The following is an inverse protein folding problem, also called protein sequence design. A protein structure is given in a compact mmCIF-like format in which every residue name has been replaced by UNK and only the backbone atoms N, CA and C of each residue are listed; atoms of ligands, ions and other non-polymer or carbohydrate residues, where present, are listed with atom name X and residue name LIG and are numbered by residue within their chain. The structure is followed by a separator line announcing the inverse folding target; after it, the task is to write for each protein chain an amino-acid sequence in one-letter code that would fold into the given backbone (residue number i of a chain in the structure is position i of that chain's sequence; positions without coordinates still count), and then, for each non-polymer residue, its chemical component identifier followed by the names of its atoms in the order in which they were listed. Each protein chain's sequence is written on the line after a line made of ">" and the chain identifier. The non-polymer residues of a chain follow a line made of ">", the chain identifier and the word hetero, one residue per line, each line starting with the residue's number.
data_IF_944186669690
#
_entry.id   IF_944186669690
#
_cell.length_a   1.000
_cell.length_b   1.000
_cell.length_c   1.000
_cell.angle_alpha   90.00
_cell.angle_beta   90.00
_cell.angle_gamma   90.00
#
_symmetry.space_group_name_H-M   'P 1'
#
loop_
_entity.id
_entity.type
_entity.pdbx_description
1 polymer ?
#
# COMPACT_ATOMS: atom_id res chain seq x y z
N UNK A 1 -7.61 -12.69 15.54
CA UNK A 1 -6.68 -11.80 15.15
C UNK A 1 -5.93 -11.73 13.97
N UNK A 2 -6.35 -11.25 12.63
CA UNK A 2 -5.38 -12.10 11.66
C UNK A 2 -4.10 -11.79 11.49
N UNK A 3 -3.76 -12.98 10.11
CA UNK A 3 -2.32 -13.23 10.48
C UNK A 3 -1.48 -14.88 10.84
N UNK A 4 -2.90 -15.39 11.19
CA UNK A 4 -2.10 -16.63 11.55
C UNK A 4 -2.95 -17.64 10.57
N UNK A 5 -2.42 -17.23 9.27
CA UNK A 5 -3.11 -18.24 8.32
C UNK A 5 -4.37 -19.79 8.32
N UNK A 6 -5.24 -18.90 9.51
CA UNK A 6 -6.36 -19.99 9.99
C UNK A 6 -7.49 -18.63 9.95
N UNK A 7 -7.64 -17.88 9.06
CA UNK A 7 -8.73 -17.14 8.75
C UNK A 7 -9.67 -17.49 8.02
N UNK A 8 -11.04 -17.66 8.32
CA UNK A 8 -11.92 -18.31 7.19
C UNK A 8 -12.54 -17.14 6.89
N UNK A 9 -13.28 -17.74 5.54
CA UNK A 9 -13.83 -16.70 4.53
C UNK A 9 -14.86 -16.06 5.22
N UNK A 10 -15.92 -17.33 6.09
CA UNK A 10 -16.95 -16.48 6.70
C UNK A 10 -16.80 -15.67 7.99
N UNK A 11 -15.61 -15.37 8.35
CA UNK A 11 -15.38 -14.61 9.73
C UNK A 11 -14.19 -13.08 8.63
N UNK A 12 -15.00 -13.23 7.66
CA UNK A 12 -14.35 -11.60 6.37
C UNK A 12 -15.29 -10.57 7.14
N UNK A 13 -15.14 -9.58 7.95
CA UNK A 13 -15.89 -8.46 8.54
C UNK A 13 -15.59 -7.26 7.48
N UNK A 14 -16.35 -7.28 6.30
CA UNK A 14 -16.65 -6.57 5.27
C UNK A 14 -16.50 -5.16 5.42
N UNK A 15 -17.25 -4.45 6.64
CA UNK A 15 -17.24 -3.32 6.86
C UNK A 15 -15.86 -2.77 7.66
N UNK A 16 -15.26 -3.67 8.64
CA UNK A 16 -13.68 -3.28 8.77
C UNK A 16 -12.85 -3.38 7.46
N UNK A 17 -12.74 -4.34 6.65
CA UNK A 17 -11.78 -4.28 5.59
C UNK A 17 -12.35 -3.45 4.86
N UNK A 18 -13.34 -2.54 4.69
CA UNK A 18 -13.57 -1.29 3.62
C UNK A 18 -13.12 -0.22 4.35
N UNK A 19 -13.02 -0.13 6.10
CA UNK A 19 -12.12 0.68 6.41
C UNK A 19 -10.92 0.60 6.72
N UNK A 20 -10.38 0.07 6.64
CA UNK A 20 -8.75 -0.77 6.73
C UNK A 20 -8.27 -0.21 5.17
N UNK A 21 -8.77 -0.43 4.20
CA UNK A 21 -8.66 0.15 2.94
C UNK A 21 -9.09 1.89 3.25
N UNK A 22 -9.85 2.25 3.23
CA UNK A 22 -10.14 3.76 3.44
C UNK A 22 -9.24 4.26 4.47
N UNK A 23 -8.56 3.46 5.26
CA UNK A 23 -7.71 4.14 5.77
C UNK A 23 -6.04 4.02 5.39
N UNK A 24 -5.63 3.34 4.18
CA UNK A 24 -4.72 3.16 3.93
C UNK A 24 -4.01 1.86 4.34
N UNK A 25 -4.70 1.26 4.70
CA UNK A 25 -3.77 0.02 5.42
C UNK A 25 -4.28 -1.15 4.17
N UNK A 26 -2.82 -0.91 3.49
CA UNK A 26 -2.84 -2.03 2.26
C UNK A 26 -1.51 -1.77 1.58
N UNK A 27 -0.84 -3.20 1.27
CA UNK A 27 0.09 -3.27 0.60
C UNK A 27 0.20 -3.99 -0.24
N UNK A 28 0.46 -3.68 -1.84
CA UNK A 28 0.71 -3.86 -2.79
C UNK A 28 2.10 -5.02 -3.02
N UNK A 29 1.73 -6.28 -3.65
CA UNK A 29 2.58 -7.34 -3.82
C UNK A 29 2.24 -8.42 -5.04
N UNK A 30 3.48 -8.45 -5.98
CA UNK A 30 3.51 -9.60 -6.73
C UNK A 30 4.52 -11.03 -5.83
N UNK A 31 3.84 -11.39 -5.05
CA UNK A 31 4.81 -12.64 -3.70
C UNK A 31 5.34 -12.28 -2.67
N UNK A 32 5.69 -11.27 -2.18
CA UNK A 32 6.56 -11.61 -0.76
C UNK A 32 5.39 -10.63 -0.25
N UNK A 33 4.53 -11.76 1.17
CA UNK A 33 3.63 -10.54 2.33
C UNK A 33 4.80 -9.80 3.24
N UNK A 34 4.25 -8.33 3.17
CA UNK A 34 5.08 -7.36 4.43
C UNK A 34 4.25 -7.27 5.48
N UNK A 35 4.76 -7.16 6.18
CA UNK A 35 3.92 -6.15 7.63
C UNK A 35 5.31 -5.33 8.20
N UNK A 36 5.00 -4.41 8.05
CA UNK A 36 5.60 -3.33 8.61
C UNK A 36 4.79 -2.29 10.10
N UNK A 37 6.01 -2.39 11.35
CA UNK A 37 5.40 -1.98 12.37
C UNK A 37 6.39 -0.72 12.36
N UNK A 38 6.20 0.06 13.02
CA UNK A 38 6.65 1.22 13.43
C UNK A 38 6.32 1.57 14.88
N UNK A 39 7.49 2.64 15.59
CA UNK A 39 7.46 2.62 16.64
C UNK A 39 8.48 3.94 17.39
N UNK A 40 8.33 4.64 18.40
CA UNK A 40 9.47 5.44 18.54
C UNK A 40 9.31 5.35 20.35
N UNK A 41 10.52 6.47 20.43
CA UNK A 41 10.78 6.22 22.46
C UNK A 41 9.66 7.21 22.90
N UNK A 42 9.36 6.66 23.46
CA UNK A 42 8.31 7.16 24.80
C UNK A 42 6.89 7.13 24.58
N UNK A 43 6.65 6.46 23.27
CA UNK A 43 5.30 5.92 22.62
C UNK A 43 5.41 3.93 23.00
N UNK A 44 4.60 4.16 23.53
CA UNK A 44 4.25 1.86 23.71
C UNK A 44 3.67 1.62 22.31
N UNK A 45 2.80 2.63 21.72
CA UNK A 45 2.23 2.52 20.19
C UNK A 45 2.71 1.84 19.12
N UNK A 46 2.38 0.53 18.66
CA UNK A 46 3.17 0.09 17.64
C UNK A 46 1.84 0.60 16.34
N UNK A 47 2.50 0.98 15.40
CA UNK A 47 1.81 1.36 14.08
C UNK A 47 1.92 1.05 12.56
N UNK A 48 0.77 0.88 12.27
CA UNK A 48 1.48 -0.08 11.03
C UNK A 48 1.50 0.86 9.44
N UNK A 49 0.88 -0.14 8.80
CA UNK A 49 0.98 1.33 7.57
C UNK A 49 -0.17 1.36 7.55
N UNK A 50 -0.63 3.09 6.74
CA UNK A 50 -1.66 4.04 6.78
C UNK A 50 -1.91 4.38 8.04
N UNK A 51 -1.35 4.27 9.21
CA UNK A 51 -1.37 4.80 10.65
C UNK A 51 -0.60 6.34 10.84
N UNK A 52 -0.77 7.08 11.41
CA UNK A 52 0.29 7.83 11.98
C UNK A 52 1.03 7.84 13.45
N UNK A 53 2.28 7.39 13.12
CA UNK A 53 2.82 7.57 14.57
C UNK A 53 3.14 9.01 14.90
N UNK A 54 2.45 9.20 16.08
CA UNK A 54 2.26 10.14 17.01
C UNK A 54 3.99 10.28 17.97
N UNK A 55 4.51 11.90 17.38
CA UNK A 55 6.06 11.50 18.16
C UNK A 55 5.07 12.14 19.59
N UNK A 56 5.65 11.50 21.14
CA UNK A 56 5.65 12.35 22.03
C UNK A 56 5.97 14.14 22.25
N UNK A 57 4.43 14.47 23.00
CA UNK A 57 4.51 15.81 23.71
C UNK A 57 5.72 15.92 24.19
N UNK A 58 6.85 16.89 23.61
CA UNK A 58 7.85 17.91 24.30
C UNK A 58 9.30 16.47 23.92
N UNK A 59 9.11 15.69 23.04
CA UNK A 59 10.47 15.41 22.18
C UNK A 59 10.96 16.07 21.87
N UNK A 60 12.10 16.29 22.08
CA UNK A 60 13.16 17.04 21.29
C UNK A 60 13.83 16.78 19.76
N UNK A 61 13.55 17.43 18.54
CA UNK A 61 14.05 16.94 17.55
C UNK A 61 15.04 17.59 16.79
N UNK A 62 16.18 16.06 16.17
CA UNK A 62 15.76 15.56 15.86
C UNK A 62 14.91 13.76 16.18
N UNK A 63 14.33 13.66 16.34
CA UNK A 63 13.91 12.28 16.95
C UNK A 63 14.03 10.94 16.10
N UNK A 64 13.86 10.21 16.33
CA UNK A 64 13.94 8.47 15.69
C UNK A 64 12.95 7.65 15.74
N UNK A 65 12.62 7.04 14.82
CA UNK A 65 11.64 6.19 14.95
C UNK A 65 12.10 4.91 14.12
N UNK A 66 11.92 3.83 14.67
CA UNK A 66 12.06 2.62 14.40
C UNK A 66 11.23 1.64 13.35
N UNK A 67 11.25 1.17 12.28
CA UNK A 67 10.72 0.46 11.42
C UNK A 67 11.02 -0.62 11.58
N UNK A 68 10.38 -1.96 11.56
CA UNK A 68 10.52 -3.14 11.89
C UNK A 68 9.91 -3.42 10.49
N UNK A 69 10.23 -4.23 9.82
CA UNK A 69 9.74 -5.20 8.65
C UNK A 69 10.14 -6.49 8.47
N UNK A 70 9.09 -6.81 8.58
CA UNK A 70 8.90 -8.46 8.07
C UNK A 70 8.79 -9.45 6.88
N UNK A 71 8.92 -9.52 6.41
CA UNK A 71 8.58 -10.34 5.03
C UNK A 71 8.87 -12.02 4.97
N UNK A 72 8.03 -12.33 4.47
CA UNK A 72 7.26 -13.50 3.80
C UNK A 72 6.92 -14.02 2.91
N UNK A 73 8.12 -15.01 2.47
CA UNK A 73 7.76 -15.56 0.83
C UNK A 73 7.64 -17.08 0.76
N UNK A 74 6.94 -17.62 -0.31
CA UNK A 74 7.49 -19.25 -0.42
C UNK A 74 9.03 -19.26 -1.00
N UNK A 75 9.83 -20.40 -0.61
CA UNK A 75 10.77 -20.44 -1.19
C UNK A 75 11.35 -20.56 -2.51
N UNK A 76 10.51 -20.65 -3.22
CA UNK A 76 10.43 -20.87 -4.31
C UNK A 76 10.99 -19.18 -5.36
N UNK A 77 10.88 -18.17 -4.40
CA UNK A 77 10.29 -16.88 -4.79
C UNK A 77 11.40 -16.06 -3.49
N UNK A 78 12.86 -15.86 -4.19
CA UNK A 78 14.02 -15.26 -3.30
C UNK A 78 13.52 -13.82 -3.23
N UNK A 79 13.89 -12.87 -2.18
CA UNK A 79 14.07 -11.37 -2.11
C UNK A 79 15.06 -10.89 -1.22
N UNK A 80 15.72 -9.76 -1.78
CA UNK A 80 17.18 -9.96 -0.95
C UNK A 80 17.26 -8.11 -0.61
N UNK A 81 16.42 -7.81 -1.38
CA UNK A 81 16.72 -5.87 -0.95
C UNK A 81 15.29 -5.51 -0.68
N UNK A 82 15.64 -4.65 0.67
CA UNK A 82 14.83 -3.46 1.19
C UNK A 82 14.77 -2.09 1.32
N UNK A 83 14.35 -1.49 1.26
CA UNK A 83 14.35 0.11 0.85
C UNK A 83 13.06 0.40 1.55
N UNK A 84 13.84 1.70 2.44
CA UNK A 84 13.04 2.41 2.86
C UNK A 84 12.89 3.94 1.99
N UNK A 85 11.62 4.91 2.15
CA UNK A 85 11.63 5.79 1.05
C UNK A 85 10.99 6.94 2.33
N UNK A 86 11.36 8.05 2.53
CA UNK A 86 11.03 9.46 3.26
C UNK A 86 11.31 10.40 2.57
N UNK A 87 9.54 11.29 2.18
CA UNK A 87 9.69 12.55 2.27
C UNK A 87 10.29 12.57 0.34
N UNK A 88 10.44 11.27 -0.38
CA UNK A 88 11.03 11.63 -1.84
C UNK A 88 10.62 12.92 -2.84
N UNK A 89 10.96 13.93 -2.96
CA UNK A 89 11.10 15.31 -4.14
C UNK A 89 10.82 14.39 -5.25
N UNK A 90 10.49 15.10 -6.23
CA UNK A 90 10.71 14.70 -7.92
C UNK A 90 9.35 13.24 -8.25
N UNK A 91 9.07 12.79 -7.55
CA UNK A 91 7.96 11.29 -8.24
C UNK A 91 7.07 11.92 -8.87
N UNK A 92 6.29 13.06 -8.49
CA UNK A 92 5.07 13.60 -9.36
C UNK A 92 5.36 13.90 -10.82
N UNK A 93 4.54 13.30 -11.91
CA UNK A 93 4.45 13.45 -13.09
C UNK A 93 4.14 14.95 -13.40
N UNK A 94 4.15 15.32 -14.57
CA UNK A 94 3.41 16.25 -15.22
C UNK A 94 1.99 15.44 -15.73
N UNK A 95 1.09 16.08 -15.84
CA UNK A 95 -0.27 15.98 -16.32
C UNK A 95 -0.57 15.25 -17.88
N UNK A 96 -1.04 14.30 -17.95
CA UNK A 96 -0.48 13.33 -19.27
C UNK A 96 1.09 12.45 -19.40
N UNK A 97 2.03 12.81 -18.59
CA UNK A 97 3.19 12.01 -18.29
C UNK A 97 3.52 10.97 -17.93
N UNK A 98 4.44 9.92 -17.81
CA UNK A 98 4.96 8.99 -16.90
C UNK A 98 5.94 9.62 -16.35
N UNK A 99 6.36 9.60 -14.80
CA UNK A 99 7.42 9.03 -14.76
C UNK A 99 8.34 8.22 -14.26
N UNK A 100 9.41 7.77 -15.13
CA UNK A 100 10.06 6.83 -15.00
C UNK A 100 11.50 6.95 -13.92
N UNK A 101 11.89 7.77 -13.67
CA UNK A 101 12.67 8.25 -12.76
C UNK A 101 12.73 7.46 -11.51
N UNK A 102 13.45 6.45 -11.45
CA UNK A 102 13.88 5.47 -10.28
C UNK A 102 13.83 6.59 -9.23
N UNK A 103 12.67 6.91 -7.64
CA UNK A 103 13.43 7.46 -6.57
C UNK A 103 14.82 6.89 -5.81
N UNK A 104 15.49 7.51 -5.22
CA UNK A 104 16.10 7.18 -4.54
C UNK A 104 15.99 6.82 -3.07
N UNK A 105 16.02 5.40 -2.68
CA UNK A 105 15.59 5.31 -1.32
C UNK A 105 16.54 6.35 -0.14
N UNK A 106 15.98 6.26 0.70
CA UNK A 106 16.57 7.31 2.05
C UNK A 106 17.50 6.22 3.04
N UNK A 107 17.00 4.86 2.82
CA UNK A 107 17.82 4.10 3.52
C UNK A 107 17.62 2.76 2.83
N UNK A 108 18.65 1.76 2.15
CA UNK A 108 18.62 0.27 1.55
C UNK A 108 19.54 -0.59 2.42
N UNK A 109 19.09 -2.06 2.40
CA UNK A 109 19.45 -3.12 2.99
C UNK A 109 19.18 -3.97 2.03
N UNK A 110 20.40 -4.45 1.48
CA UNK A 110 20.37 -5.77 0.75
C UNK A 110 21.52 -7.01 1.75
N UNK A 111 20.96 -8.24 1.41
CA UNK A 111 21.40 -9.30 1.97
C UNK A 111 21.03 -10.44 1.16
N UNK A 112 22.06 -11.55 1.68
CA UNK A 112 21.57 -13.22 0.84
C UNK A 112 20.66 -13.88 2.16
N UNK A 113 19.58 -14.43 1.98
CA UNK A 113 18.62 -15.57 2.53
C UNK A 113 19.51 -17.01 3.03
N UNK A 114 19.52 -17.12 4.43
CA UNK A 114 20.14 -17.80 4.92
C UNK A 114 18.97 -19.23 5.24
N UNK A 115 19.70 -20.48 6.11
CA UNK A 115 19.10 -21.06 6.70
C UNK A 115 18.15 -21.16 7.79
N UNK A 116 18.58 -19.77 8.68
CA UNK A 116 18.09 -19.16 9.52
C UNK A 116 16.90 -18.70 9.04
N UNK A 117 16.27 -17.83 7.88
CA UNK A 117 15.56 -17.21 7.49
C UNK A 117 14.97 -18.25 6.66
N UNK A 118 15.10 -19.70 6.74
CA UNK A 118 14.38 -20.47 5.56
C UNK A 118 13.33 -21.60 7.20
N UNK A 119 11.88 -21.29 6.95
CA UNK A 119 10.76 -21.78 7.79
C UNK A 119 10.22 -22.93 7.20
N UNK A 120 9.78 -23.62 8.41
CA UNK A 120 8.41 -24.55 7.76
C UNK A 120 6.88 -23.54 6.97
N UNK A 121 6.10 -24.49 6.88
CA UNK A 121 4.92 -23.77 6.38
C UNK A 121 4.16 -23.48 7.20
N UNK A 122 3.34 -22.32 6.86
CA UNK A 122 2.46 -21.62 8.27
C UNK A 122 1.73 -23.39 8.82
N UNK A 123 1.54 -24.16 8.24
CA UNK A 123 0.58 -25.36 8.83
C UNK A 123 1.73 -25.98 9.55
N UNK A 124 3.09 -26.05 9.46
CA UNK A 124 4.25 -26.33 10.17
C UNK A 124 4.42 -27.67 9.22
N UNK A 125 4.69 -27.94 8.25
CA UNK A 125 4.52 -28.82 7.06
C UNK A 125 6.54 -28.82 6.71
N UNK A 126 6.76 -29.57 6.64
CA UNK A 126 8.17 -29.49 6.43
C UNK A 126 8.54 -29.55 4.58
N UNK A 127 7.37 -30.00 4.11
CA UNK A 127 7.60 -29.91 2.52
C UNK A 127 7.06 -28.72 1.70
N UNK A 128 6.52 -27.85 2.56
CA UNK A 128 6.12 -26.31 2.06
C UNK A 128 6.96 -25.45 3.24
N UNK A 129 8.21 -25.10 2.66
CA UNK A 129 8.92 -23.92 3.22
C UNK A 129 8.71 -22.52 2.73
N UNK A 130 9.05 -21.72 3.51
CA UNK A 130 8.79 -20.42 3.63
C UNK A 130 10.07 -20.08 3.94
N UNK A 131 10.33 -18.31 3.28
CA UNK A 131 11.51 -17.63 3.69
C UNK A 131 10.55 -17.05 4.74
N UNK A 132 11.01 -16.52 5.98
CA UNK A 132 10.58 -14.88 6.87
C UNK A 132 12.28 -14.09 7.47
N UNK A 133 12.47 -12.98 6.69
CA UNK A 133 13.19 -11.96 7.08
C UNK A 133 12.80 -10.85 8.22
N UNK A 134 13.53 -10.31 8.67
CA UNK A 134 13.40 -9.16 9.67
C UNK A 134 14.15 -8.06 8.99
N UNK A 135 13.86 -7.11 9.08
CA UNK A 135 14.94 -5.85 8.44
C UNK A 135 14.10 -4.82 9.59
N UNK A 136 15.14 -3.89 10.15
CA UNK A 136 15.30 -3.06 10.88
C UNK A 136 16.00 -1.86 10.26
N UNK A 137 14.82 -0.43 10.13
CA UNK A 137 15.76 0.87 9.99
C UNK A 137 15.04 2.47 10.95
N UNK A 138 16.04 2.36 11.46
CA UNK A 138 15.70 3.63 12.59
C UNK A 138 16.03 4.69 11.39
N UNK A 139 14.83 5.62 11.63
CA UNK A 139 14.41 6.89 10.62
C UNK A 139 15.52 8.20 11.77
N UNK A 140 15.57 9.07 10.77
CA UNK A 140 15.47 10.35 12.10
C UNK A 140 14.56 11.42 11.06
N UNK A 141 13.69 11.97 12.13
CA UNK A 141 12.72 13.05 11.94
C UNK A 141 12.93 14.20 12.21
N UNK A 142 13.06 14.72 11.51
CA UNK A 142 12.83 16.57 11.97
C UNK A 142 11.70 17.63 11.53
N UNK A 143 10.80 16.75 11.48
CA UNK A 143 9.09 17.22 10.84
C UNK A 143 8.48 16.40 10.01
N UNK A 144 7.35 16.72 9.91
CA UNK A 144 6.24 15.46 9.72
C UNK A 144 6.48 14.82 8.40
N UNK A 145 6.47 13.33 8.21
CA UNK A 145 7.33 12.27 7.29
C UNK A 145 6.56 11.04 6.66
N UNK A 146 5.93 11.18 5.55
CA UNK A 146 5.93 9.70 5.12
C UNK A 146 7.32 8.56 4.96
N UNK A 147 6.39 7.28 5.31
CA UNK A 147 7.91 6.59 5.10
C UNK A 147 6.81 5.33 4.01
N UNK A 148 7.80 4.94 3.25
CA UNK A 148 6.83 4.14 2.73
C UNK A 148 8.42 2.82 2.57
N UNK A 149 7.85 1.47 2.76
CA UNK A 149 8.92 -0.14 2.43
C UNK A 149 8.33 -0.59 1.26
N UNK A 150 9.81 -0.97 0.64
CA UNK A 150 9.43 -1.89 -1.08
C UNK A 150 10.42 -2.61 -0.02
N UNK A 151 10.00 -3.62 -0.90
CA UNK A 151 10.87 -5.51 -0.81
C UNK A 151 11.16 -6.10 -2.52
N UNK A 152 12.67 -6.14 -2.94
CA UNK A 152 12.45 -6.23 -3.78
C UNK A 152 13.28 -8.26 -4.35
N UNK A 153 13.06 -8.88 -4.81
CA UNK A 153 13.81 -9.75 -5.44
C UNK A 153 14.75 -9.93 -6.19
N UNK A 154 15.07 -11.17 -6.63
CA UNK A 154 15.80 -11.17 -7.87
C UNK A 154 15.10 -12.89 -8.65
N UNK A 155 15.36 -12.67 -10.40
CA UNK A 155 14.76 -13.68 -11.01
C UNK A 155 13.90 -13.76 -10.83
N UNK A 156 12.82 -14.44 -11.96
CA UNK A 156 11.73 -14.13 -12.70
C UNK A 156 10.57 -15.12 -12.12
N UNK A 157 9.63 -14.70 -12.33
CA UNK A 157 8.26 -15.50 -11.28
C UNK A 157 7.60 -16.08 -12.55
N UNK A 158 6.89 -17.47 -12.11
CA UNK A 158 6.38 -18.41 -13.07
C UNK A 158 5.85 -17.41 -13.37
N UNK A 159 5.16 -17.61 -14.88
CA UNK A 159 4.51 -16.94 -16.13
C UNK A 159 3.07 -17.23 -15.48
N UNK A 160 2.82 -18.62 -15.05
CA UNK A 160 1.69 -19.11 -14.50
C UNK A 160 1.25 -18.23 -13.36
N UNK A 161 1.77 -17.78 -12.87
CA UNK A 161 1.51 -17.12 -11.59
C UNK A 161 1.34 -15.65 -11.55
N UNK A 162 1.63 -14.89 -12.86
CA UNK A 162 1.83 -13.23 -12.84
C UNK A 162 1.54 -12.87 -14.60
N UNK A 163 0.35 -12.69 -14.17
CA UNK A 163 0.08 -11.84 -16.19
C UNK A 163 1.74 -11.13 -16.82
N UNK A 164 2.54 -11.75 -16.97
CA UNK A 164 4.12 -11.07 -17.45
C UNK A 164 4.77 -11.98 -17.74
N UNK A 165 5.98 -11.99 -18.80
CA UNK A 165 6.95 -12.27 -18.83
C UNK A 165 7.98 -11.96 -18.35
N UNK A 166 8.06 -12.89 -17.21
CA UNK A 166 9.58 -11.61 -16.18
C UNK A 166 9.18 -11.09 -15.25
N UNK A 167 8.10 -10.88 -14.75
CA UNK A 167 7.82 -9.86 -13.45
C UNK A 167 8.77 -10.64 -11.73
N UNK A 168 9.46 -9.66 -11.41
CA UNK A 168 10.82 -9.76 -10.08
C UNK A 168 9.53 -10.04 -8.99
N UNK A 169 9.81 -11.03 -8.10
CA UNK A 169 9.41 -10.72 -6.31
C UNK A 169 9.35 -9.45 -6.30
N UNK A 170 8.05 -8.80 -5.70
CA UNK A 170 8.05 -6.96 -5.63
C UNK A 170 7.00 -7.14 -4.57
N UNK A 171 7.11 -6.27 -3.27
CA UNK A 171 5.98 -5.64 -2.53
C UNK A 171 6.45 -4.34 -2.34
N UNK A 172 5.60 -3.54 -1.88
CA UNK A 172 5.52 -2.26 -1.54
C UNK A 172 4.05 -2.02 -0.53
N UNK A 173 4.32 -0.99 0.33
CA UNK A 173 3.09 -0.58 1.36
C UNK A 173 2.88 0.60 0.86
N UNK A 174 1.78 1.18 1.23
CA UNK A 174 1.32 2.14 1.64
C UNK A 174 2.03 3.06 2.59
N UNK A 175 2.20 4.36 2.59
CA UNK A 175 2.64 4.97 3.65
C UNK A 175 2.64 4.68 5.26
N UNK A 176 3.73 4.93 5.86
CA UNK A 176 3.06 4.97 7.48
C UNK A 176 3.62 6.55 7.87
N UNK A 177 2.73 7.27 8.58
CA UNK A 177 3.04 8.80 8.63
C UNK A 177 3.35 9.14 9.66
N UNK A 178 4.39 10.23 10.04
CA UNK A 178 5.30 10.62 11.00
C UNK A 178 4.76 12.45 11.48
N UNK A 179 3.62 12.20 12.18
CA UNK A 179 3.61 13.53 12.89
C UNK A 179 4.53 13.96 13.95
N UNK A 180 5.73 14.63 13.55
CA UNK A 180 6.36 15.21 14.52
C UNK A 180 6.38 16.65 14.96
N UNK A 181 5.13 17.38 15.17
CA UNK A 181 4.59 18.24 15.74
C UNK A 181 3.86 18.16 16.68
N UNK A 182 2.98 17.40 16.75
CA UNK A 182 2.09 17.16 17.81
C UNK A 182 0.65 17.45 17.13
N UNK A 183 0.34 17.90 16.01
CA UNK A 183 -0.82 18.97 15.83
C UNK A 183 -1.26 17.99 14.23
N UNK A 184 -1.07 16.53 14.20
CA UNK A 184 -1.42 15.73 13.30
C UNK A 184 -0.58 15.65 11.95
N UNK A 185 -0.82 15.25 10.86
CA UNK A 185 0.16 14.66 9.96
C UNK A 185 -0.71 15.65 8.74
N UNK A 186 0.24 16.85 8.46
CA UNK A 186 -0.64 17.50 7.62
C UNK A 186 -0.18 17.95 6.45
N UNK A 187 1.19 17.56 5.77
CA UNK A 187 1.69 17.04 4.79
C UNK A 187 1.24 16.31 3.88
N UNK A 188 0.82 17.34 2.82
CA UNK A 188 0.41 17.18 1.33
C UNK A 188 1.57 16.22 0.51
N UNK A 189 1.66 14.79 0.94
CA UNK A 189 3.00 14.30 0.06
C UNK A 189 2.93 14.71 -1.52
N UNK A 190 1.78 15.15 -2.14
CA UNK A 190 1.54 15.79 -3.26
C UNK A 190 1.76 17.14 -3.27
N UNK A 191 2.26 17.88 -4.28
CA UNK A 191 2.43 19.79 -4.34
C UNK A 191 0.80 19.84 -5.04
N UNK A 192 0.48 20.71 -3.85
CA UNK A 192 -1.20 21.20 -4.04
C UNK A 192 -1.05 21.88 -5.62
N UNK A 193 -0.34 21.24 -6.60
CA UNK A 193 -0.56 21.04 -7.50
C UNK A 193 -1.30 19.86 -8.69
N UNK A 194 -2.45 19.72 -7.76
CA UNK A 194 -3.86 18.56 -8.24
C UNK A 194 -4.75 19.40 -8.36
N UNK A 195 -4.49 21.28 -8.21
CA UNK A 195 -5.55 22.48 -8.64
C UNK A 195 -5.53 22.42 -9.63
N UNK A 196 -5.65 22.14 -11.07
CA UNK A 196 -5.99 22.30 -12.08
C UNK A 196 -6.96 22.19 -12.34
N UNK A 197 -8.12 21.59 -11.75
CA UNK A 197 -9.42 20.79 -11.97
C UNK A 197 -10.21 21.36 -10.88
N UNK A 198 -10.11 23.08 -10.59
CA UNK A 198 -11.59 23.47 -10.02
C UNK A 198 -12.26 23.05 -11.20
N UNK A 199 -13.58 22.82 -11.27
CA UNK A 199 -14.42 22.61 -11.98
C UNK A 199 -14.70 21.37 -13.05
N UNK A 200 -14.10 20.40 -12.91
CA UNK A 200 -14.80 19.09 -13.33
C UNK A 200 -15.61 17.87 -12.39
N UNK A 201 -16.51 18.39 -11.77
CA UNK A 201 -17.54 17.11 -11.60
C UNK A 201 -17.25 15.88 -11.92
N UNK A 202 -17.18 14.59 -11.30
CA UNK A 202 -17.72 13.05 -10.92
C UNK A 202 -18.36 12.85 -12.76
N UNK A 203 -19.26 14.03 -13.30
CA UNK A 203 -19.76 13.82 -14.26
C UNK A 203 -18.97 13.65 -15.75
N UNK A 204 -18.05 13.91 -15.27
CA UNK A 204 -17.32 13.66 -17.12
C UNK A 204 -16.20 12.43 -17.18
N UNK A 205 -15.88 11.86 -16.53
CA UNK A 205 -15.55 10.01 -16.45
C UNK A 205 -16.22 9.24 -16.95
N UNK A 206 -17.92 9.58 -16.66
CA UNK A 206 -18.99 8.29 -16.56
C UNK A 206 -19.28 8.72 -18.45
N UNK A 207 -18.82 9.76 -18.41
CA UNK A 207 -19.26 9.49 -20.43
C UNK A 207 -18.72 8.86 -21.31
N UNK A 208 -16.71 8.22 -21.01
CA UNK A 208 -16.09 7.58 -21.59
C UNK A 208 -16.74 5.87 -21.71
N UNK A 209 -17.82 5.31 -21.06
CA UNK A 209 -17.84 4.25 -21.10
C UNK A 209 -18.88 3.39 -21.49
N UNK A 210 -18.72 2.59 -22.58
CA UNK A 210 -19.33 2.10 -23.90
C UNK A 210 -21.10 2.39 -23.52
N UNK A 211 -21.36 1.79 -22.61
CA UNK A 211 -23.43 1.65 -22.01
C UNK A 211 -23.89 3.71 -21.72
N UNK A 212 -22.80 4.19 -21.40
CA UNK A 212 -23.44 5.84 -21.45
C UNK A 212 -23.71 6.47 -22.52
N UNK A 213 -23.42 5.75 -24.08
CA UNK A 213 -23.96 6.40 -24.94
C UNK A 213 -25.25 6.00 -25.45
N UNK A 214 -26.25 5.44 -24.27
CA UNK A 214 -28.06 4.78 -24.62
C UNK A 214 -28.15 5.93 -24.12
N UNK A 215 -27.60 6.67 -23.01
CA UNK A 215 -28.70 7.41 -22.08
C UNK A 215 -29.26 8.54 -22.65
N UNK A 216 -30.45 8.80 -22.75
CA UNK A 216 -31.14 9.98 -23.23
C UNK A 216 -30.33 11.30 -23.05
N UNK A 217 -30.41 12.62 -23.35
CA UNK A 217 -29.67 13.76 -22.77
C UNK A 217 -29.61 14.43 -21.24
N UNK A 218 -29.38 13.36 -20.75
CA UNK A 218 -29.31 13.80 -18.99
C UNK A 218 -28.30 15.45 -19.34
N UNK A 219 -29.23 16.59 -19.02
CA UNK A 219 -28.78 17.88 -18.43
C UNK A 219 -27.92 18.09 -17.37
N UNK A 220 -28.59 16.91 -16.33
CA UNK A 220 -28.30 16.63 -15.00
C UNK A 220 -27.52 15.55 -14.64
N UNK A 221 -26.49 15.33 -13.82
CA UNK A 221 -26.12 14.17 -13.19
C UNK A 221 -26.93 13.32 -12.84
N UNK A 222 -26.86 12.16 -13.24
CA UNK A 222 -27.67 11.14 -12.62
C UNK A 222 -28.14 10.91 -10.79
N UNK A 223 -29.60 10.64 -10.53
CA UNK A 223 -29.18 10.56 -8.98
C UNK A 223 -29.34 9.03 -9.05
N UNK A 224 -28.94 8.69 -7.71
CA UNK A 224 -29.04 7.12 -7.33
C UNK A 224 -30.63 6.64 -7.52
N UNK A 225 -31.58 7.32 -7.38
CA UNK A 225 -32.88 6.96 -8.13
C UNK A 225 -32.97 6.89 -9.60
N UNK A 226 -32.15 7.52 -10.38
CA UNK A 226 -32.03 7.02 -11.84
C UNK A 226 -31.43 6.13 -11.99
N UNK A 227 -30.37 5.54 -11.31
CA UNK A 227 -29.71 4.87 -11.32
C UNK A 227 -30.26 3.55 -10.85
N UNK A 228 -30.79 3.53 -9.79
CA UNK A 228 -31.71 1.97 -9.26
C UNK A 228 -32.64 1.73 -10.24
N UNK A 229 -33.53 2.76 -11.50
CA UNK A 229 -34.58 2.44 -12.19
C UNK A 229 -33.90 1.83 -13.23
N UNK A 230 -32.66 2.07 -13.70
CA UNK A 230 -31.76 2.03 -14.82
C UNK A 230 -31.34 -0.07 -14.78
N UNK A 231 -30.79 -0.02 -13.29
CA UNK A 231 -31.04 -1.35 -12.70
C UNK A 231 -32.43 -2.14 -12.83
N UNK A 232 -33.47 -1.78 -12.91
CA UNK A 232 -34.68 -2.46 -12.73
C UNK A 232 -35.02 -2.52 -14.09
N UNK A 233 -34.74 -1.65 -15.31
CA UNK A 233 -35.27 -1.40 -16.29
C UNK A 233 -34.41 -2.61 -17.47
N UNK A 234 -32.97 -3.19 -16.74
CA UNK A 234 -31.75 -3.62 -17.45
C UNK A 234 -32.28 -4.68 -17.16
N UNK A 235 -32.75 -5.59 -16.11
CA UNK A 235 -33.03 -6.65 -15.30
C UNK A 235 -34.36 -7.30 -16.33
N UNK A 236 -34.85 -6.74 -16.99
CA UNK A 236 -35.75 -6.96 -18.10
C UNK A 236 -35.52 -7.52 -19.52
N UNK A 237 -34.05 -6.98 -20.00
CA UNK A 237 -33.42 -7.44 -20.79
C UNK A 237 -32.83 -8.05 -20.91
N UNK A 238 -32.82 -9.57 -20.45
CA UNK A 238 -31.75 -10.75 -19.73
C UNK A 238 -32.89 -12.01 -19.65
N UNK A 239 -34.12 -11.85 -20.20
CA UNK A 239 -34.92 -13.18 -20.09
C UNK A 239 -35.59 -13.22 -21.60
#
# INVERSE_FOLDING_TARGET
>A
RVGAGKDKVQGLDIAGFAKDINAGKVVGSSGPFVVVRATTEGNAGIFGVGDTVQLPAGIALPAFVTIDVEIQAPQWMPFDTVELYRDVTDIAPAPGQSNSTEPQASQKVTFQLGADDLKAGADGSVDARRWVKKVTFTEKVEKDAWLVVFVRGKGKLPVALVSGRGATPFAFTNPTYVDADGKGYDKTALPKHIGGAAGKTLTQTLTRLPWARRAPDLKRPPTWADLEKLRHEMAHDWE
#
